data_IF_194110344800
#
_entry.id   IF_194110344800
#
_cell.length_a   1.000
_cell.length_b   1.000
_cell.length_c   1.000
_cell.angle_alpha   90.00
_cell.angle_beta   90.00
_cell.angle_gamma   90.00
#
_symmetry.space_group_name_H-M   'P 1'
#
loop_
_entity.id
_entity.type
_entity.pdbx_description
1 polymer ?
#
# COMPACT_ATOMS: atom_id res chain seq x y z
N UNK A 1 -15.81 -7.97 10.88
CA UNK A 1 -16.44 -9.96 10.85
C UNK A 1 -16.01 -9.79 9.00
N UNK A 2 -15.18 -10.51 8.90
CA UNK A 2 -14.74 -10.65 7.29
C UNK A 2 -15.98 -11.44 7.13
N UNK A 3 -15.61 -11.09 5.19
CA UNK A 3 -16.67 -12.23 4.75
C UNK A 3 -15.95 -13.31 4.84
N UNK A 4 -16.98 -14.85 4.70
CA UNK A 4 -16.80 -16.03 4.91
C UNK A 4 -15.92 -16.63 4.49
N UNK A 5 -15.38 -16.19 3.12
CA UNK A 5 -14.53 -16.67 2.03
C UNK A 5 -12.83 -15.83 2.18
N UNK A 6 -13.14 -14.75 3.52
CA UNK A 6 -11.76 -14.17 3.70
C UNK A 6 -10.14 -15.17 3.56
N UNK A 7 -9.08 -14.78 2.77
CA UNK A 7 -8.04 -15.88 2.75
C UNK A 7 -7.08 -15.34 3.89
N UNK A 8 -7.13 -16.81 4.90
CA UNK A 8 -6.88 -16.87 6.19
C UNK A 8 -5.38 -16.79 5.99
N UNK A 9 -3.92 -16.97 5.12
CA UNK A 9 -3.37 -17.15 4.82
C UNK A 9 -2.43 -16.36 3.06
N UNK A 10 -1.56 -16.08 3.59
CA UNK A 10 -0.69 -14.91 2.37
C UNK A 10 -1.02 -15.79 1.05
N UNK A 11 -0.76 -17.19 1.17
CA UNK A 11 -0.91 -18.50 0.10
C UNK A 11 -2.42 -18.18 -0.57
N UNK A 12 -2.98 -18.36 -0.06
CA UNK A 12 -4.86 -18.26 -0.37
C UNK A 12 -5.10 -16.60 -0.52
N UNK A 13 -4.68 -15.57 -0.31
CA UNK A 13 -4.00 -14.35 -0.89
C UNK A 13 -3.96 -14.42 -1.73
N UNK A 14 -2.88 -14.51 -2.79
CA UNK A 14 -2.56 -15.29 -3.73
C UNK A 14 -3.03 -16.22 -5.33
N UNK A 15 -3.88 -17.21 -4.58
CA UNK A 15 -4.11 -17.39 -5.36
C UNK A 15 -6.11 -17.03 -5.32
N UNK A 16 -6.31 -15.89 -4.30
CA UNK A 16 -7.15 -15.41 -4.85
C UNK A 16 -7.08 -14.02 -5.86
N UNK A 17 -5.45 -13.41 -5.73
CA UNK A 17 -4.74 -12.62 -7.24
C UNK A 17 -5.42 -13.40 -8.35
N UNK A 18 -4.76 -14.35 -7.92
CA UNK A 18 -4.57 -15.32 -9.74
C UNK A 18 -6.25 -15.25 -10.38
N UNK A 19 -6.63 -15.48 -9.62
CA UNK A 19 -8.47 -15.60 -10.10
C UNK A 19 -8.92 -14.35 -10.52
N UNK A 20 -8.78 -13.33 -9.57
CA UNK A 20 -9.29 -11.59 -9.80
C UNK A 20 -8.91 -11.70 -11.70
N UNK A 21 -7.49 -11.72 -11.70
CA UNK A 21 -6.49 -11.19 -12.74
C UNK A 21 -6.92 -12.08 -13.83
N UNK A 22 -7.53 -13.35 -13.96
CA UNK A 22 -7.80 -14.04 -14.89
C UNK A 22 -9.84 -13.87 -14.98
N UNK A 23 -10.21 -13.46 -13.98
CA UNK A 23 -11.53 -12.89 -14.38
C UNK A 23 -11.19 -11.48 -15.18
N UNK A 24 -10.50 -10.48 -14.52
CA UNK A 24 -10.24 -8.97 -15.77
C UNK A 24 -10.24 -9.42 -17.12
N UNK A 25 -9.07 -10.17 -17.07
CA UNK A 25 -8.75 -10.92 -18.59
C UNK A 25 -10.00 -11.35 -19.51
N UNK A 26 -10.70 -12.13 -18.66
CA UNK A 26 -11.58 -12.77 -19.34
C UNK A 26 -13.00 -11.87 -19.76
N UNK A 27 -13.36 -10.49 -18.98
CA UNK A 27 -14.40 -9.57 -19.08
C UNK A 27 -14.15 -8.41 -19.49
N UNK A 28 -12.68 -7.64 -19.45
CA UNK A 28 -12.25 -6.95 -20.21
C UNK A 28 -11.37 -6.87 -21.13
N UNK A 29 -10.60 -7.82 -21.71
CA UNK A 29 -9.60 -8.12 -22.25
C UNK A 29 -10.12 -9.00 -23.87
N UNK A 30 -10.80 -10.57 -23.44
CA UNK A 30 -10.99 -11.45 -24.28
C UNK A 30 -12.56 -10.94 -24.64
N UNK A 31 -13.45 -10.23 -24.12
CA UNK A 31 -14.92 -10.13 -24.61
C UNK A 31 -14.55 -8.24 -25.61
N UNK A 32 -15.07 -9.12 -26.77
CA UNK A 32 -14.63 -7.65 -27.89
C UNK A 32 -15.90 -6.50 -27.37
N UNK A 33 -17.06 -6.93 -26.64
CA UNK A 33 -18.15 -6.27 -26.70
C UNK A 33 -17.51 -5.04 -25.44
N UNK A 34 -16.55 -5.63 -24.63
CA UNK A 34 -16.22 -4.44 -23.31
C UNK A 34 -14.81 -4.50 -23.65
N UNK A 35 -14.25 -4.70 -24.53
CA UNK A 35 -12.50 -4.54 -24.91
C UNK A 35 -12.67 -2.35 -25.15
N UNK A 36 -12.15 -1.70 -24.45
CA UNK A 36 -11.24 -0.37 -24.83
C UNK A 36 -10.79 -0.39 -26.18
N UNK A 37 -11.40 0.34 -26.72
CA UNK A 37 -10.70 0.71 -28.16
C UNK A 37 -9.78 1.71 -28.28
N UNK A 38 -9.25 2.70 -27.08
CA UNK A 38 -7.99 3.19 -27.12
C UNK A 38 -6.94 2.97 -27.20
N UNK A 39 -5.84 3.65 -28.03
CA UNK A 39 -5.10 3.26 -28.46
C UNK A 39 -3.35 3.16 -27.61
N UNK A 40 -4.07 3.70 -26.52
CA UNK A 40 -3.33 3.07 -25.06
C UNK A 40 -3.65 3.11 -23.86
N UNK A 41 -5.13 2.35 -24.31
CA UNK A 41 -5.54 1.97 -22.44
C UNK A 41 -4.87 0.58 -21.89
N UNK A 42 -4.62 0.49 -20.70
CA UNK A 42 -4.55 -0.79 -20.34
C UNK A 42 -5.38 -1.80 -20.44
N UNK A 43 -6.76 -1.73 -21.11
CA UNK A 43 -7.89 -2.24 -20.74
C UNK A 43 -8.47 -2.77 -22.74
N UNK A 44 -7.31 -2.00 -23.74
CA UNK A 44 -7.41 -2.40 -25.36
C UNK A 44 -6.53 -3.57 -25.49
N UNK A 45 -6.87 -4.72 -25.62
CA UNK A 45 -5.98 -5.92 -25.92
C UNK A 45 -4.62 -5.82 -27.09
N UNK A 46 -4.90 -4.50 -28.35
CA UNK A 46 -3.74 -4.49 -28.88
C UNK A 46 -2.71 -3.40 -28.44
N UNK A 47 -3.34 -2.77 -27.33
CA UNK A 47 -2.36 -1.63 -26.62
C UNK A 47 -1.18 -2.38 -26.20
N UNK A 48 -0.07 -1.60 -26.64
CA UNK A 48 1.22 -1.97 -25.46
C UNK A 48 1.25 -2.11 -24.29
N UNK A 49 0.08 -1.06 -23.75
CA UNK A 49 -0.23 -0.71 -22.21
C UNK A 49 -0.84 -2.38 -21.79
N UNK A 50 -1.48 -2.66 -22.37
CA UNK A 50 -2.67 -3.87 -21.81
C UNK A 50 -1.39 -5.05 -21.88
N UNK A 51 -0.49 -4.99 -22.66
CA UNK A 51 0.50 -6.37 -22.58
C UNK A 51 1.51 -6.10 -21.69
N UNK A 52 2.21 -4.73 -21.40
CA UNK A 52 2.88 -4.20 -19.66
C UNK A 52 1.84 -5.00 -18.47
N UNK A 53 0.54 -4.12 -18.68
CA UNK A 53 0.04 -4.26 -17.38
C UNK A 53 -0.12 -5.70 -17.13
N UNK A 54 -0.56 -6.74 -17.76
CA UNK A 54 -1.29 -8.36 -17.68
C UNK A 54 -0.23 -9.21 -18.01
N UNK A 55 1.08 -9.21 -18.96
CA UNK A 55 1.97 -10.20 -19.40
C UNK A 55 2.98 -10.50 -18.51
N UNK A 56 2.79 -9.01 -17.16
CA UNK A 56 4.58 -9.07 -16.68
C UNK A 56 3.43 -9.27 -14.91
N UNK A 57 4.22 -9.81 -14.20
CA UNK A 57 3.93 -10.16 -13.09
C UNK A 57 3.80 -9.02 -11.87
N UNK A 58 4.06 -7.78 -12.67
CA UNK A 58 4.27 -6.44 -11.31
C UNK A 58 2.80 -5.79 -10.24
N UNK A 59 1.78 -6.14 -11.51
CA UNK A 59 0.94 -5.92 -10.57
C UNK A 59 -0.52 -6.75 -9.92
N UNK A 60 0.46 -7.89 -9.38
CA UNK A 60 0.29 -8.69 -8.51
C UNK A 60 1.60 -8.86 -7.59
N UNK A 61 1.19 -9.42 -6.35
CA UNK A 61 1.78 -9.73 -5.74
C UNK A 61 2.94 -10.53 -5.85
N UNK A 62 4.80 -10.13 -5.30
CA UNK A 62 5.81 -11.07 -5.61
C UNK A 62 6.34 -11.06 -4.63
N UNK A 63 7.05 -12.01 -4.78
CA UNK A 63 8.44 -12.63 -4.03
C UNK A 63 9.92 -12.90 -4.61
N UNK A 64 11.11 -11.92 -3.86
CA UNK A 64 12.53 -11.97 -4.18
C UNK A 64 13.29 -12.95 -3.60
N UNK A 65 13.40 -13.91 -4.01
CA UNK A 65 14.21 -14.75 -2.71
C UNK A 65 15.86 -14.08 -3.24
N UNK A 66 16.66 -14.41 -1.73
CA UNK A 66 18.35 -14.09 -2.45
C UNK A 66 18.86 -15.42 -2.77
N UNK A 67 20.17 -15.34 -3.27
CA UNK A 67 21.15 -16.41 -3.67
C UNK A 67 21.24 -16.45 -2.31
N UNK A 68 21.20 -17.83 -1.71
CA UNK A 68 21.22 -18.25 -0.76
C UNK A 68 20.23 -18.47 0.70
N UNK A 69 21.19 -18.74 1.76
CA UNK A 69 20.39 -18.52 2.88
C UNK A 69 19.83 -16.86 3.03
N UNK A 70 18.38 -16.39 3.41
CA UNK A 70 18.13 -14.85 3.79
C UNK A 70 18.46 -15.00 5.18
N UNK A 71 19.17 -13.72 4.70
CA UNK A 71 20.13 -12.88 5.88
C UNK A 71 18.50 -12.13 6.99
N UNK A 72 17.83 -11.91 6.13
CA UNK A 72 16.57 -11.68 6.81
C UNK A 72 15.25 -11.55 5.79
N UNK A 73 14.19 -10.97 6.23
CA UNK A 73 12.70 -10.76 5.52
C UNK A 73 12.69 -9.45 5.35
N UNK A 74 12.18 -8.95 4.39
CA UNK A 74 11.38 -7.61 4.10
C UNK A 74 9.56 -7.63 3.32
N UNK A 75 8.83 -7.17 4.07
CA UNK A 75 7.79 -6.47 3.34
C UNK A 75 7.63 -5.29 3.15
N UNK A 76 7.20 -5.22 1.48
CA UNK A 76 6.95 -3.84 0.92
C UNK A 76 5.75 -3.54 0.66
N UNK A 77 4.50 -2.25 0.98
CA UNK A 77 4.07 -2.25 0.91
C UNK A 77 3.54 -1.19 -0.43
N UNK A 78 2.62 -0.40 -1.66
CA UNK A 78 2.58 0.36 -2.41
C UNK A 78 1.40 1.36 -1.80
N UNK A 79 1.70 2.36 -2.34
CA UNK A 79 0.20 3.65 -2.40
C UNK A 79 -0.80 3.19 -2.85
N UNK A 80 -1.41 4.62 -2.90
CA UNK A 80 -3.20 4.62 -3.03
C UNK A 80 -2.47 4.49 -5.07
N UNK A 81 -3.84 4.12 -5.92
CA UNK A 81 -3.90 3.28 -7.17
C UNK A 81 -2.70 3.07 -7.77
N UNK A 82 -1.50 2.82 -7.08
CA UNK A 82 -0.51 2.22 -7.46
C UNK A 82 -0.32 0.67 -7.40
N UNK A 83 0.93 0.04 -7.82
CA UNK A 83 0.61 -1.55 -7.79
C UNK A 83 2.38 -1.70 -7.46
N UNK A 84 2.42 -3.05 -6.98
CA UNK A 84 3.44 -3.87 -6.78
C UNK A 84 5.29 -2.84 -7.37
N UNK A 85 4.72 -2.97 -8.63
CA UNK A 85 6.13 -2.33 -9.86
C UNK A 85 6.68 -1.45 -9.49
N UNK A 86 6.19 -0.56 -8.50
CA UNK A 86 6.61 1.06 -7.90
C UNK A 86 7.85 0.23 -6.44
N UNK A 87 7.79 -0.39 -6.18
CA UNK A 87 8.91 -1.10 -5.31
C UNK A 87 9.73 -1.74 -5.62
N UNK A 88 9.85 -2.06 -6.87
CA UNK A 88 10.19 -3.41 -7.53
C UNK A 88 12.15 -2.93 -7.25
N UNK A 89 12.32 -1.47 -7.87
CA UNK A 89 13.80 -1.42 -7.38
C UNK A 89 14.23 -0.98 -5.66
N UNK A 90 13.58 -1.25 -5.00
CA UNK A 90 13.70 -0.90 -3.35
C UNK A 90 14.16 -2.49 -3.33
N UNK A 91 13.16 -3.34 -3.13
CA UNK A 91 12.98 -4.64 -3.38
C UNK A 91 14.07 -5.25 -4.10
N UNK A 92 14.43 -5.27 -4.95
CA UNK A 92 15.87 -5.77 -5.72
C UNK A 92 16.86 -5.37 -5.01
N UNK A 93 16.91 -4.03 -4.56
CA UNK A 93 18.38 -3.91 -3.49
C UNK A 93 18.40 -4.57 -2.31
N UNK A 94 16.95 -4.99 -1.47
CA UNK A 94 17.02 -5.63 -0.08
C UNK A 94 17.17 -7.25 -0.70
N UNK A 95 17.03 -7.47 -1.57
CA UNK A 95 17.12 -9.01 -2.18
C UNK A 95 19.06 -9.17 -2.71
N UNK A 96 19.61 -8.09 -3.26
CA UNK A 96 21.00 -8.35 -3.37
C UNK A 96 21.06 -8.05 -1.86
N UNK A 97 20.97 -7.34 -1.34
CA UNK A 97 21.34 -7.32 0.43
C UNK A 97 20.86 -8.83 1.28
N UNK A 98 20.99 -9.45 0.88
CA UNK A 98 20.45 -10.65 1.35
C UNK A 98 18.86 -11.23 1.62
N UNK A 99 18.25 -10.26 1.70
CA UNK A 99 16.55 -10.18 2.24
C UNK A 99 15.57 -11.02 0.94
N UNK A 100 15.02 -12.04 2.00
CA UNK A 100 14.00 -12.22 1.35
C UNK A 100 12.45 -11.57 1.01
N UNK A 101 12.63 -10.99 0.61
CA UNK A 101 11.09 -9.52 -0.22
C UNK A 101 9.89 -10.47 -0.52
N UNK A 102 9.24 -9.72 -0.04
CA UNK A 102 7.25 -10.02 0.04
C UNK A 102 7.00 -8.64 -0.84
N UNK A 103 6.10 -8.33 -1.54
CA UNK A 103 5.67 -7.30 -2.32
C UNK A 103 4.58 -7.18 -2.11
N UNK A 104 3.77 -6.47 -1.79
CA UNK A 104 2.16 -6.76 -1.63
C UNK A 104 1.49 -6.00 -2.72
N UNK A 105 0.49 -6.79 -3.11
CA UNK A 105 -0.51 -5.42 -4.25
C UNK A 105 -1.78 -5.77 -2.97
N UNK A 106 -2.06 -4.45 -2.67
CA UNK A 106 -3.19 -4.40 -1.74
C UNK A 106 -4.85 -4.53 -2.69
N UNK A 107 -5.18 -5.21 -1.75
CA UNK A 107 -6.53 -5.14 -2.05
C UNK A 107 -7.38 -4.14 -3.33
N UNK A 108 -8.01 -4.21 -4.35
CA UNK A 108 -8.75 -3.37 -5.44
C UNK A 108 -7.62 -2.40 -5.95
N UNK A 109 -6.55 -3.03 -5.99
CA UNK A 109 -5.24 -2.42 -6.88
C UNK A 109 -5.13 -3.41 -8.15
N UNK A 110 -4.59 -2.94 -8.95
CA UNK A 110 -3.64 -3.60 -10.07
C UNK A 110 -4.53 -4.28 -10.93
N UNK A 111 -5.74 -4.28 -10.64
CA UNK A 111 -6.35 -4.75 -11.69
C UNK A 111 -7.94 -3.45 -12.43
N UNK A 112 -8.61 -2.69 -11.95
CA UNK A 112 -9.36 -1.69 -12.00
C UNK A 112 -9.57 -1.21 -11.09
N UNK A 113 -9.84 0.94 -11.49
CA UNK A 113 -10.10 1.59 -10.37
C UNK A 113 -11.50 1.16 -9.87
N UNK A 114 -12.00 0.80 -10.24
CA UNK A 114 -13.79 0.18 -9.18
C UNK A 114 -13.28 -0.66 -8.39
N UNK A 115 -12.09 -1.27 -8.73
CA UNK A 115 -11.70 -2.24 -7.27
C UNK A 115 -11.57 -0.99 -5.77
N UNK A 116 -11.74 0.09 -6.00
CA UNK A 116 -11.34 0.61 -5.27
C UNK A 116 -12.66 1.57 -4.07
N UNK A 117 -13.77 1.29 -5.35
CA UNK A 117 -15.26 1.77 -4.78
C UNK A 117 -15.69 1.31 -3.57
N UNK A 118 -15.47 -0.05 -3.31
CA UNK A 118 -15.96 -0.57 -2.19
C UNK A 118 -15.11 -1.07 -1.25
N UNK A 119 -13.85 -1.40 -1.50
CA UNK A 119 -12.56 -1.69 -0.65
C UNK A 119 -12.76 -0.68 0.91
N UNK A 120 -12.36 -1.49 1.80
CA UNK A 120 -11.86 -0.62 2.93
C UNK A 120 -10.46 -1.05 3.22
N UNK A 121 -9.82 0.19 4.33
CA UNK A 121 -8.73 0.28 4.73
C UNK A 121 -8.72 -1.19 6.03
N UNK A 122 -9.35 -1.67 6.39
CA UNK A 122 -9.08 -2.57 7.01
C UNK A 122 -8.89 -3.80 5.79
N UNK A 123 -9.53 -4.00 4.81
CA UNK A 123 -9.29 -5.08 3.96
C UNK A 123 -7.63 -4.99 3.35
N UNK A 124 -7.21 -3.99 3.39
CA UNK A 124 -6.12 -3.52 3.35
C UNK A 124 -4.61 -3.82 4.28
N UNK A 125 -5.50 -3.46 5.51
CA UNK A 125 -4.25 -4.00 6.89
C UNK A 125 -4.70 -5.11 6.93
N UNK A 126 -5.77 -6.09 6.64
CA UNK A 126 -5.31 -7.70 6.85
C UNK A 126 -4.90 -8.55 5.76
N UNK A 127 -4.75 -7.67 4.95
CA UNK A 127 -3.58 -8.22 3.92
C UNK A 127 -2.02 -7.91 4.14
N UNK A 128 -1.72 -6.87 4.78
CA UNK A 128 -1.07 -6.55 5.22
C UNK A 128 -0.17 -7.52 6.37
N UNK A 129 -1.13 -7.54 7.81
CA UNK A 129 -1.08 -8.79 8.07
C UNK A 129 -0.66 -10.63 7.72
N UNK A 130 -1.60 -11.11 6.83
CA UNK A 130 -1.35 -12.26 6.30
C UNK A 130 0.29 -12.17 5.82
N UNK A 131 0.97 -10.86 4.83
CA UNK A 131 1.96 -10.77 3.96
C UNK A 131 2.95 -10.77 5.01
N UNK A 132 2.98 -9.91 6.25
CA UNK A 132 4.22 -9.80 7.55
C UNK A 132 4.47 -11.05 7.85
N UNK A 133 3.10 -11.56 8.91
CA UNK A 133 3.43 -13.04 9.17
C UNK A 133 4.18 -13.81 8.18
N UNK A 134 3.67 -14.21 7.03
CA UNK A 134 4.63 -14.67 5.76
C UNK A 134 5.89 -14.63 5.39
N UNK A 135 6.16 -13.16 5.21
CA UNK A 135 7.32 -12.71 5.26
C UNK A 135 8.67 -13.10 6.18
N UNK A 136 7.99 -12.59 7.33
CA UNK A 136 8.89 -13.04 8.42
C UNK A 136 9.22 -14.35 9.02
N UNK A 137 8.31 -15.41 8.82
CA UNK A 137 8.28 -16.95 8.86
C UNK A 137 9.10 -17.52 7.47
N UNK A 138 9.67 -16.59 6.41
CA UNK A 138 10.66 -16.74 5.16
C UNK A 138 12.14 -16.71 5.36
N UNK A 139 12.35 -15.78 6.74
CA UNK A 139 13.76 -15.59 7.13
C UNK A 139 13.75 -16.61 8.51
N UNK A 140 12.71 -16.74 9.26
CA UNK A 140 12.65 -17.46 10.83
C UNK A 140 12.47 -16.89 12.01
N UNK A 141 12.55 -17.44 13.09
CA UNK A 141 12.77 -16.35 14.54
C UNK A 141 13.93 -15.68 14.95
N UNK A 142 14.60 -15.86 14.38
CA UNK A 142 16.17 -15.64 14.61
C UNK A 142 16.80 -14.21 13.59
N UNK A 143 16.10 -14.48 12.66
CA UNK A 143 16.67 -13.45 11.94
C UNK A 143 15.57 -12.13 11.62
N UNK A 144 15.89 -10.75 11.18
CA UNK A 144 15.56 -9.23 10.88
C UNK A 144 14.56 -9.57 10.57
N UNK A 145 13.23 -9.31 10.71
CA UNK A 145 12.01 -9.00 9.66
C UNK A 145 11.88 -7.33 9.96
N UNK A 146 11.88 -6.78 8.26
CA UNK A 146 11.92 -5.38 8.37
C UNK A 146 10.26 -5.23 7.56
N UNK A 147 9.86 -3.66 7.59
CA UNK A 147 8.96 -4.04 6.77
C UNK A 147 8.83 -2.10 6.29
N UNK A 148 8.41 -2.07 4.88
CA UNK A 148 8.61 -0.68 4.32
C UNK A 148 7.63 -0.45 3.38
N UNK A 149 7.22 0.85 2.91
CA UNK A 149 6.01 1.39 2.22
C UNK A 149 5.99 2.81 1.98
N UNK A 150 4.70 2.91 0.77
CA UNK A 150 5.39 4.21 0.03
C UNK A 150 3.47 4.71 0.29
N UNK A 151 3.60 6.02 0.75
CA UNK A 151 2.48 6.96 1.00
C UNK A 151 1.20 5.93 1.83
N UNK A 152 0.05 5.78 1.21
CA UNK A 152 -0.98 4.88 1.93
C UNK A 152 -0.18 3.67 2.63
N UNK A 153 0.78 3.01 1.80
CA UNK A 153 1.35 1.72 2.23
C UNK A 153 1.92 1.74 3.66
N UNK A 154 3.26 3.12 3.41
CA UNK A 154 4.28 3.61 4.73
C UNK A 154 3.18 3.77 5.86
N UNK A 155 1.61 3.81 5.37
CA UNK A 155 0.58 4.31 6.62
C UNK A 155 0.36 3.07 7.08
N UNK A 156 0.18 2.09 6.35
CA UNK A 156 -0.19 0.75 6.76
C UNK A 156 1.01 0.12 7.35
N UNK A 157 2.25 0.09 6.96
CA UNK A 157 3.35 -0.56 7.71
C UNK A 157 3.40 0.44 9.37
N UNK A 158 3.19 1.36 9.05
CA UNK A 158 3.31 1.96 10.63
C UNK A 158 2.52 1.25 11.38
N UNK A 159 0.57 1.37 11.11
CA UNK A 159 -0.35 1.02 11.85
C UNK A 159 0.32 -0.79 12.34
N UNK A 160 0.36 -1.08 11.61
CA UNK A 160 1.22 -2.86 11.61
C UNK A 160 2.18 -3.08 13.25
N UNK A 161 3.11 -2.00 12.34
CA UNK A 161 4.39 -1.97 13.77
C UNK A 161 3.50 -1.75 15.21
N UNK A 162 3.07 -0.59 15.11
CA UNK A 162 2.12 0.28 16.27
C UNK A 162 1.42 -0.79 16.82
N UNK A 163 0.43 -1.28 16.33
CA UNK A 163 -0.03 -2.79 16.91
C UNK A 163 0.54 -3.94 17.56
N UNK A 164 1.94 -4.16 16.42
CA UNK A 164 2.80 -5.22 16.89
C UNK A 164 3.57 -4.55 18.39
N UNK A 165 3.64 -3.67 18.80
CA UNK A 165 3.97 -3.59 20.16
C UNK A 165 2.96 -4.14 21.37
N UNK A 166 2.02 -4.63 21.09
CA UNK A 166 1.23 -5.06 21.83
C UNK A 166 0.39 -6.29 22.04
N UNK A 167 0.45 -6.85 20.81
CA UNK A 167 0.22 -8.24 20.12
C UNK A 167 1.63 -9.05 19.32
N UNK A 168 1.65 -9.70 21.10
CA UNK A 168 3.10 -10.70 20.82
C UNK A 168 2.63 -12.13 19.58
N UNK A 169 1.46 -12.21 19.14
CA UNK A 169 1.80 -13.12 17.48
C UNK A 169 1.63 -12.09 16.45
N UNK A 170 2.10 -10.87 16.32
CA UNK A 170 2.04 -9.81 15.37
C UNK A 170 3.95 -9.92 15.23
N UNK A 171 4.70 -10.18 13.81
CA UNK A 171 6.13 -10.19 13.88
C UNK A 171 6.34 -9.11 13.84
N UNK A 172 7.25 -8.62 15.00
CA UNK A 172 7.48 -6.93 15.08
C UNK A 172 8.89 -6.82 14.16
N UNK A 173 8.64 -5.41 13.07
CA UNK A 173 9.78 -5.19 12.23
C UNK A 173 10.75 -4.41 13.22
N UNK A 174 12.34 -5.14 12.69
CA UNK A 174 13.37 -4.15 13.30
C UNK A 174 13.30 -2.80 12.74
N UNK A 175 13.20 -2.71 11.96
CA UNK A 175 13.48 -1.60 10.82
C UNK A 175 12.09 -1.13 9.96
N UNK A 176 11.54 0.12 9.68
CA UNK A 176 10.58 0.29 9.02
C UNK A 176 11.06 1.73 7.89
N UNK A 177 10.83 1.69 6.71
CA UNK A 177 11.46 2.32 5.61
C UNK A 177 10.29 3.00 4.85
N UNK A 178 9.91 4.70 5.51
CA UNK A 178 8.62 4.76 4.51
C UNK A 178 8.98 5.80 3.48
N UNK A 179 8.37 5.98 2.65
CA UNK A 179 8.62 7.01 1.84
C UNK A 179 7.44 7.54 1.14
N UNK A 180 7.57 8.60 1.87
CA UNK A 180 6.25 10.06 1.25
C UNK A 180 5.32 9.55 2.25
N UNK A 181 5.96 8.89 3.38
CA UNK A 181 4.54 8.43 4.47
C UNK A 181 2.97 9.30 4.49
N UNK A 182 1.93 8.70 4.52
CA UNK A 182 0.65 9.29 4.47
C UNK A 182 0.04 9.25 5.97
N UNK A 183 0.75 10.15 6.63
CA UNK A 183 0.60 9.81 8.56
C UNK A 183 0.17 11.18 8.94
N UNK A 184 0.19 12.23 8.15
CA UNK A 184 -0.28 13.70 8.55
C UNK A 184 -2.09 13.56 8.19
N UNK A 185 -2.54 14.29 9.29
CA UNK A 185 -3.80 14.64 8.66
C UNK A 185 -4.25 15.89 7.54
N UNK A 186 -3.72 15.34 6.92
CA UNK A 186 -3.53 16.51 5.45
C UNK A 186 -4.78 16.79 4.54
N UNK A 187 -4.16 17.81 3.23
CA UNK A 187 -5.50 18.16 2.64
C UNK A 187 -6.81 17.01 2.00
N UNK A 188 -6.20 15.62 2.25
CA UNK A 188 -7.46 14.71 1.75
C UNK A 188 -8.38 14.93 2.91
N UNK A 189 -8.37 15.51 4.01
CA UNK A 189 -9.92 15.40 4.70
C UNK A 189 -10.53 17.03 4.09
N UNK A 190 -10.13 17.77 3.37
CA UNK A 190 -10.75 18.97 2.65
C UNK A 190 -11.76 18.02 1.51
N UNK A 191 -10.58 17.14 0.66
CA UNK A 191 -11.76 17.01 -0.63
C UNK A 191 -12.84 16.26 0.01
N UNK A 192 -12.57 15.34 0.98
CA UNK A 192 -13.89 14.42 1.48
C UNK A 192 -14.88 14.94 1.69
N UNK A 193 -14.46 16.35 2.88
CA UNK A 193 -15.56 16.61 3.37
C UNK A 193 -16.94 17.52 2.20
N UNK A 194 -16.30 18.06 1.28
CA UNK A 194 -17.33 18.61 0.08
C UNK A 194 -17.95 17.68 -0.49
N UNK A 195 -17.43 16.35 -0.90
CA UNK A 195 -17.93 15.70 -1.77
C UNK A 195 -18.65 14.20 -0.71
N UNK A 196 -18.67 14.05 0.34
CA UNK A 196 -19.47 13.16 1.14
C UNK A 196 -21.04 13.40 1.44
N UNK A 197 -21.28 14.79 1.19
CA UNK A 197 -22.65 15.29 1.50
C UNK A 197 -23.45 14.98 0.42
N UNK A 198 -23.31 14.47 -0.71
CA UNK A 198 -23.88 14.53 -2.03
C UNK A 198 -24.14 12.92 -2.37
N UNK A 199 -24.00 12.33 -1.23
CA UNK A 199 -23.90 10.22 -2.05
C UNK A 199 -24.67 9.44 -1.91
N UNK A 200 -25.80 10.33 -0.94
CA UNK A 200 -26.81 9.73 -0.63
C UNK A 200 -27.95 9.85 -1.71
N UNK A 201 -28.09 10.65 -3.60
CA UNK A 201 -28.61 10.29 -3.64
C UNK A 201 -28.76 9.20 -5.02
N UNK A 202 -29.54 8.28 -5.41
CA UNK A 202 -29.36 6.92 -6.39
C UNK A 202 -28.96 7.30 -7.38
N UNK A 203 -29.14 8.92 -7.83
CA UNK A 203 -28.30 9.28 -9.67
C UNK A 203 -27.58 9.97 -9.69
N UNK A 204 -26.67 9.48 -8.82
CA UNK A 204 -25.04 10.39 -9.18
C UNK A 204 -24.09 8.81 -9.07
N UNK A 205 -23.97 7.78 -9.87
CA UNK A 205 -23.24 7.40 -10.25
C UNK A 205 -21.86 8.15 -10.15
N UNK A 206 -21.66 8.66 -11.07
CA UNK A 206 -20.66 10.19 -10.73
C UNK A 206 -20.06 10.28 -9.77
N UNK A 207 -20.98 10.83 -8.76
CA UNK A 207 -20.52 10.83 -7.30
C UNK A 207 -19.75 10.30 -6.81
N UNK A 208 -19.49 9.03 -6.97
CA UNK A 208 -18.19 8.15 -6.42
C UNK A 208 -16.69 8.05 -6.69
N UNK A 209 -16.80 9.14 -7.89
CA UNK A 209 -15.37 9.77 -9.07
C UNK A 209 -14.99 10.55 -8.54
N UNK A 210 -14.19 10.67 -8.19
CA UNK A 210 -13.59 12.51 -7.90
C UNK A 210 -13.21 12.66 -9.63
N UNK A 211 -12.24 11.44 -10.57
CA UNK A 211 -12.06 11.65 -11.80
C UNK A 211 -12.13 10.41 -12.46
N UNK A 212 -12.83 10.21 -13.53
CA UNK A 212 -12.67 9.28 -14.59
C UNK A 212 -11.90 9.53 -15.63
N UNK A 213 -10.58 9.09 -15.89
CA UNK A 213 -9.59 9.22 -16.84
C UNK A 213 -9.07 8.12 -17.56
N UNK A 214 -8.68 8.08 -19.01
CA UNK A 214 -8.33 7.42 -19.63
C UNK A 214 -7.45 6.15 -18.98
N UNK A 215 -7.38 4.84 -18.72
CA UNK A 215 -6.36 4.33 -18.07
C UNK A 215 -5.36 3.89 -18.95
N UNK A 216 -4.03 4.70 -19.17
CA UNK A 216 -2.68 4.80 -19.99
C UNK A 216 -1.41 4.27 -19.02
N UNK A 217 -1.47 4.11 -17.98
CA UNK A 217 -0.43 3.65 -17.23
C UNK A 217 -0.31 2.30 -16.66
N UNK A 218 -0.04 1.38 -17.01
CA UNK A 218 0.25 -0.21 -17.18
C UNK A 218 0.08 -0.49 -15.57
N UNK A 219 0.82 0.30 -14.48
CA UNK A 219 1.39 -0.24 -13.25
C UNK A 219 0.15 0.73 -12.28
N UNK A 220 -0.19 2.06 -12.32
CA UNK A 220 -0.89 3.16 -11.75
C UNK A 220 -2.23 3.20 -12.24
N UNK A 221 -3.35 3.38 -11.38
CA UNK A 221 -4.61 4.01 -11.87
C UNK A 221 -4.64 5.01 -11.78
N UNK A 222 -5.51 5.68 -12.98
CA UNK A 222 -5.31 7.26 -13.34
C UNK A 222 -6.78 7.73 -13.02
N UNK A 223 -7.77 6.90 -13.07
CA UNK A 223 -9.06 7.40 -12.21
C UNK A 223 -8.96 7.10 -10.62
N UNK A 224 -9.65 7.88 -10.38
CA UNK A 224 -9.87 8.27 -8.68
C UNK A 224 -11.05 7.97 -8.29
N UNK A 225 -11.31 7.21 -7.63
CA UNK A 225 -12.85 6.91 -6.47
C UNK A 225 -12.92 7.59 -5.11
N UNK A 226 -13.92 8.30 -4.91
CA UNK A 226 -14.21 8.91 -3.69
C UNK A 226 -13.63 8.26 -2.57
N UNK A 227 -14.32 6.93 -2.45
CA UNK A 227 -13.93 6.04 -1.43
C UNK A 227 -12.45 5.91 -1.29
N UNK A 228 -11.79 5.78 -2.50
CA UNK A 228 -10.25 5.48 -2.12
C UNK A 228 -9.43 6.36 -0.82
N UNK A 229 -10.19 7.98 -1.22
CA UNK A 229 -9.19 9.08 -0.49
C UNK A 229 -10.37 8.31 0.91
N UNK A 230 -11.22 8.17 0.98
CA UNK A 230 -11.97 8.60 2.31
C UNK A 230 -11.36 7.13 3.51
N UNK A 231 -11.08 6.20 2.96
CA UNK A 231 -10.15 5.00 3.12
C UNK A 231 -8.67 5.47 3.68
N UNK A 232 -7.77 6.18 2.99
CA UNK A 232 -6.71 6.52 3.66
C UNK A 232 -7.20 7.48 4.52
N UNK A 233 -7.75 8.62 4.43
CA UNK A 233 -8.36 9.55 5.57
C UNK A 233 -8.48 9.02 6.86
N UNK A 234 -9.83 7.84 7.16
CA UNK A 234 -9.70 6.62 7.89
C UNK A 234 -8.51 6.39 8.94
N UNK A 235 -7.86 5.85 8.00
CA UNK A 235 -6.57 5.04 8.21
C UNK A 235 -5.42 6.11 8.66
N UNK A 236 -4.98 7.10 7.95
CA UNK A 236 -4.43 8.28 9.00
C UNK A 236 -4.95 8.68 10.19
N UNK A 237 -6.18 8.85 10.52
CA UNK A 237 -7.01 9.00 11.90
C UNK A 237 -6.63 7.70 12.76
N UNK A 238 -6.64 6.35 12.42
CA UNK A 238 -6.65 5.72 13.13
C UNK A 238 -5.15 5.39 13.65
N UNK A 239 -3.75 5.96 12.77
CA UNK A 239 -2.19 5.98 13.05
C UNK A 239 -2.45 7.26 13.99
N UNK A 240 -2.98 7.89 13.85
CA UNK A 240 -2.96 9.03 14.82
C UNK A 240 -3.41 8.78 16.11
N UNK A 241 -4.44 8.14 16.58
CA UNK A 241 -5.11 7.70 17.65
C UNK A 241 -4.15 6.36 18.15
N UNK A 242 -3.95 5.82 17.37
CA UNK A 242 -3.19 4.85 17.98
C UNK A 242 -1.30 5.18 18.28
N UNK A 243 -1.23 6.20 17.94
CA UNK A 243 0.30 6.92 18.09
C UNK A 243 -0.02 7.73 19.85
N UNK A 244 -1.35 8.52 19.90
CA UNK A 244 -1.41 8.83 21.08
C UNK A 244 -1.81 8.31 21.96
N UNK A 245 -2.61 6.83 21.79
CA UNK A 245 -2.64 5.60 22.88
C UNK A 245 -1.72 5.43 23.63
N UNK A 246 -0.79 5.04 22.09
CA UNK A 246 0.84 4.70 23.07
C UNK A 246 2.14 5.31 23.46
N UNK A 247 1.59 6.80 23.41
CA UNK A 247 2.54 7.86 23.95
C UNK A 247 1.88 8.29 25.19
N UNK A 248 0.59 7.93 25.48
CA UNK A 248 0.11 8.24 26.79
C UNK A 248 0.53 7.22 27.48
N UNK A 249 1.05 5.93 27.39
CA UNK A 249 1.26 4.85 28.15
C UNK A 249 2.68 4.55 28.01
N UNK A 250 3.13 5.54 27.52
CA UNK A 250 5.12 5.28 27.58
C UNK A 250 5.65 4.08 26.63
N UNK A 251 5.19 3.86 26.41
CA UNK A 251 5.25 2.20 25.04
C UNK A 251 5.68 2.43 23.73
N UNK A 252 5.68 3.68 23.28
CA UNK A 252 6.28 4.05 22.38
C UNK A 252 8.09 4.04 22.26
N UNK A 253 8.98 3.39 23.43
CA UNK A 253 10.05 3.41 23.28
C UNK A 253 10.19 2.31 22.85
N UNK A 254 9.80 0.86 22.41
CA UNK A 254 9.91 -0.33 21.97
C UNK A 254 9.71 -0.13 20.56
N UNK A 255 9.09 0.65 19.58
CA UNK A 255 9.20 1.64 18.56
C UNK A 255 10.72 0.86 17.12
N UNK A 256 9.86 0.35 16.18
CA UNK A 256 10.98 0.15 15.42
C UNK A 256 12.10 1.36 14.70
N UNK A 257 13.02 0.92 14.34
CA UNK A 257 13.71 2.60 13.71
C UNK A 257 13.03 2.50 12.89
N UNK A 258 13.01 3.82 12.16
CA UNK A 258 12.38 4.28 11.36
C UNK A 258 13.08 5.17 10.60
N UNK A 259 13.20 4.69 9.30
CA UNK A 259 13.79 5.88 7.92
C UNK A 259 13.06 6.28 7.04
N UNK A 260 13.06 7.80 7.72
CA UNK A 260 11.64 8.28 6.56
C UNK A 260 12.60 9.08 5.71
N UNK A 261 11.79 8.76 4.19
CA UNK A 261 12.20 9.22 2.81
C UNK A 261 11.56 10.09 2.40
N UNK A 262 11.66 11.47 2.44
CA UNK A 262 10.65 12.20 1.74
C UNK A 262 11.29 13.52 0.95
N UNK A 263 10.23 14.04 -0.02
CA UNK A 263 10.58 15.00 -0.52
C UNK A 263 9.95 16.47 -0.44
N UNK A 264 11.05 17.32 -0.31
CA UNK A 264 10.71 18.62 0.37
C UNK A 264 9.38 19.17 -0.51
N UNK A 265 8.99 18.31 -1.87
CA UNK A 265 8.10 19.44 -2.81
C UNK A 265 7.23 18.56 -3.43
N UNK A 266 6.83 17.60 -2.10
CA UNK A 266 5.78 16.59 -2.42
C UNK A 266 4.78 17.70 -1.49
N UNK A 267 3.63 17.98 -2.57
CA UNK A 267 2.60 18.93 -2.22
C UNK A 267 0.93 17.92 -1.74
N UNK A 268 1.43 16.43 -1.53
CA UNK A 268 0.38 15.56 -1.17
C UNK A 268 0.40 15.22 0.23
N UNK A 269 1.99 14.78 0.41
CA UNK A 269 2.40 14.83 1.75
C UNK A 269 3.51 15.99 2.38
N UNK A 270 3.16 16.74 2.94
CA UNK A 270 4.28 17.42 3.26
C UNK A 270 5.49 17.32 4.46
N UNK A 271 6.89 17.23 4.14
CA UNK A 271 7.37 17.17 5.15
C UNK A 271 7.34 17.67 6.42
N UNK A 272 6.69 18.52 6.78
CA UNK A 272 6.45 18.92 8.11
C UNK A 272 5.37 18.15 8.70
N UNK A 273 4.43 18.17 8.21
CA UNK A 273 3.19 16.54 8.38
C UNK A 273 3.70 15.57 8.90
N UNK A 274 4.45 15.13 8.28
CA UNK A 274 5.19 13.61 8.83
C UNK A 274 6.17 13.71 9.70
N UNK A 275 7.08 14.59 10.04
CA UNK A 275 7.54 14.82 11.09
C UNK A 275 7.14 15.32 12.15
N UNK A 276 5.96 16.03 12.36
CA UNK A 276 5.38 16.34 13.42
C UNK A 276 4.12 14.66 14.08
N UNK A 277 3.69 14.36 12.57
CA UNK A 277 2.62 13.57 12.48
C UNK A 277 3.37 12.03 13.08
N UNK A 278 4.79 12.01 12.90
CA UNK A 278 5.01 10.51 13.35
C UNK A 278 6.91 10.70 14.13
N UNK A 279 7.81 11.39 13.24
CA UNK A 279 9.03 11.53 13.92
C UNK A 279 9.14 12.15 15.37
N UNK A 280 8.79 13.41 15.43
CA UNK A 280 8.74 14.33 16.46
C UNK A 280 8.16 13.34 17.67
N UNK A 281 7.32 12.68 17.58
CA UNK A 281 6.70 12.26 18.64
C UNK A 281 7.47 10.43 18.88
N UNK A 282 8.61 10.35 18.32
CA UNK A 282 9.04 9.07 18.65
C UNK A 282 10.01 9.20 19.59
N UNK A 283 10.16 8.46 20.67
CA UNK A 283 11.43 8.59 21.26
C UNK A 283 12.72 8.78 20.83
N UNK A 284 14.10 9.56 20.92
CA UNK A 284 15.77 9.16 20.83
C UNK A 284 16.16 7.96 20.71
N UNK A 285 16.10 7.44 19.38
CA UNK A 285 16.79 6.30 19.13
C UNK A 285 17.04 5.86 17.53
N UNK A 286 17.87 6.55 17.15
CA UNK A 286 17.76 6.44 15.43
C UNK A 286 17.06 6.05 14.54
N UNK A 287 16.28 7.29 14.84
CA UNK A 287 15.77 7.27 13.76
C UNK A 287 15.91 8.17 12.41
N UNK A 288 15.88 8.24 11.54
CA UNK A 288 16.75 9.45 10.42
C UNK A 288 15.63 9.64 9.41
N UNK A 289 15.84 10.88 9.16
CA UNK A 289 15.11 11.75 8.11
C UNK A 289 15.76 11.96 6.96
N UNK A 290 15.35 11.50 5.62
CA UNK A 290 16.47 11.71 4.32
C UNK A 290 15.46 12.22 4.01
N UNK A 291 16.04 13.80 3.73
CA UNK A 291 14.60 15.01 2.70
C UNK A 291 15.57 15.41 1.20
N UNK A 292 15.09 14.65 0.43
CA UNK A 292 15.29 15.08 -1.21
C UNK A 292 14.66 16.53 -1.89
N UNK A 293 15.57 17.26 -2.38
CA UNK A 293 15.13 18.47 -2.85
C UNK A 293 15.58 18.11 -4.71
N UNK A 294 14.94 18.37 -5.65
CA UNK A 294 14.84 17.74 -6.67
C UNK A 294 15.01 19.55 -7.44
N UNK A 295 15.25 20.05 -6.64
CA UNK A 295 15.83 21.63 -7.17
C UNK A 295 17.54 22.17 -6.77
N UNK A 296 17.83 21.44 -6.95
CA UNK A 296 19.41 21.30 -6.41
C UNK A 296 20.67 20.29 -6.46
#
# INVERSE_FOLDING_TARGET
AGAPDAPTTFEAYRALEERLFADVRERLLDDPAAADTQALSRYNPDSVVSRIAYDTAYNRSFELAPDGEPRGSALLVHGLTDSPYSLRGIAETLRAEGYYVVVLRMPGHGTAPAGLLDVSWQDWYSAVELAARYAAAKAGPDRPFVAGGHSTGAALVTLYSLRSLEDPDLPRPRDLYLVSAAIGISRFAVLTNILSGLSFIPYFEKSRWMDVLPEYDPYKYNSFPVNAANQVHSLTHVVQERLDELEGADNLAAMPRVHLFQSIVDSTVTADEVVRGLLARLPAGGHELVVFDINR
#
